data_IF_889605300937
#
_entry.id   IF_889605300937
#
_cell.length_a   1.000
_cell.length_b   1.000
_cell.length_c   1.000
_cell.angle_alpha   90.00
_cell.angle_beta   90.00
_cell.angle_gamma   90.00
#
_symmetry.space_group_name_H-M   'P 1'
#
loop_
_entity.id
_entity.type
_entity.pdbx_description
1 polymer ?
#
# COMPACT_ATOMS: atom_id res chain seq x y z
N UNK A 1 54.12 -21.84 11.08
CA UNK A 1 52.74 -22.82 10.40
C UNK A 1 51.44 -22.84 11.50
N UNK A 2 52.01 -23.32 12.67
CA UNK A 2 51.00 -23.58 13.78
C UNK A 2 50.23 -22.22 14.48
N UNK A 3 51.18 -21.11 14.21
CA UNK A 3 50.14 -19.97 14.68
C UNK A 3 49.06 -19.53 13.49
N UNK A 4 49.34 -19.51 12.55
CA UNK A 4 48.81 -19.69 11.56
C UNK A 4 47.27 -20.24 11.20
N UNK A 5 47.47 -21.57 11.45
CA UNK A 5 46.41 -22.38 11.30
C UNK A 5 45.88 -22.56 12.89
N UNK A 6 46.20 -22.15 13.85
CA UNK A 6 45.06 -21.75 15.48
C UNK A 6 44.37 -20.38 14.88
N UNK A 7 44.57 -19.27 14.37
CA UNK A 7 44.12 -18.33 13.59
C UNK A 7 43.11 -18.57 12.53
N UNK A 8 43.26 -19.25 11.64
CA UNK A 8 42.44 -19.59 10.82
C UNK A 8 41.00 -20.56 11.20
N UNK A 9 41.42 -21.24 12.13
CA UNK A 9 40.34 -22.13 12.89
C UNK A 9 39.77 -21.66 13.42
N UNK A 10 40.28 -20.17 14.33
CA UNK A 10 39.51 -19.69 15.10
C UNK A 10 38.14 -18.88 14.62
N UNK A 11 38.99 -18.25 13.19
CA UNK A 11 38.22 -17.36 12.45
C UNK A 11 37.08 -17.93 11.70
N UNK A 12 37.00 -19.64 11.23
CA UNK A 12 36.81 -20.29 10.58
C UNK A 12 35.44 -20.42 11.83
N UNK A 13 35.68 -20.91 13.38
CA UNK A 13 34.87 -21.31 14.20
C UNK A 13 33.68 -20.37 14.34
N UNK A 14 34.33 -18.66 14.64
CA UNK A 14 33.29 -17.38 14.46
C UNK A 14 32.12 -17.18 13.34
N UNK A 15 33.11 -17.60 12.21
CA UNK A 15 32.21 -17.56 10.65
C UNK A 15 31.08 -18.52 11.35
N UNK A 16 31.62 -19.86 11.77
CA UNK A 16 30.69 -20.73 11.57
C UNK A 16 29.37 -20.51 12.43
N UNK A 17 29.52 -19.73 14.00
CA UNK A 17 28.53 -19.52 14.78
C UNK A 17 28.13 -18.20 14.39
N UNK A 18 28.49 -17.43 13.37
CA UNK A 18 27.54 -16.06 12.98
C UNK A 18 26.40 -17.25 11.77
N UNK A 19 27.08 -17.69 10.66
CA UNK A 19 26.21 -18.54 9.95
C UNK A 19 24.88 -19.51 10.65
N UNK A 20 25.17 -19.86 11.80
CA UNK A 20 23.99 -20.11 12.50
C UNK A 20 23.77 -19.45 12.91
N UNK A 21 23.64 -18.55 13.68
CA UNK A 21 23.45 -17.20 13.95
C UNK A 21 21.96 -16.99 13.16
N UNK A 22 22.85 -16.19 12.28
CA UNK A 22 21.94 -16.02 10.86
C UNK A 22 20.64 -16.93 10.44
N UNK A 23 21.12 -18.80 10.34
CA UNK A 23 20.09 -19.41 9.78
C UNK A 23 19.04 -19.60 10.87
N UNK A 24 19.15 -19.52 12.27
CA UNK A 24 17.92 -19.30 13.54
C UNK A 24 17.56 -18.23 13.29
N UNK A 25 17.54 -17.09 12.70
CA UNK A 25 17.37 -15.88 12.38
C UNK A 25 16.37 -15.89 11.59
N UNK A 26 16.73 -16.77 10.19
CA UNK A 26 15.98 -16.52 9.28
C UNK A 26 14.97 -18.12 8.95
N UNK A 27 15.04 -18.53 9.95
CA UNK A 27 13.63 -19.50 10.32
C UNK A 27 12.96 -19.12 11.58
N UNK A 28 12.94 -18.09 12.53
CA UNK A 28 12.25 -17.25 13.12
C UNK A 28 11.80 -16.38 12.46
N UNK A 29 12.26 -15.70 11.55
CA UNK A 29 11.56 -14.51 10.43
C UNK A 29 10.50 -15.27 9.63
N UNK A 30 10.83 -16.32 8.94
CA UNK A 30 9.47 -17.31 8.67
C UNK A 30 8.51 -17.70 9.48
N UNK A 31 8.53 -18.36 10.59
CA UNK A 31 7.42 -18.42 11.63
C UNK A 31 6.71 -17.35 11.84
N UNK A 32 7.92 -16.15 12.50
CA UNK A 32 6.72 -14.97 12.28
C UNK A 32 5.73 -14.47 11.09
N UNK A 33 6.96 -14.25 9.98
CA UNK A 33 5.69 -13.62 9.12
C UNK A 33 4.86 -14.46 9.05
N UNK A 34 4.97 -15.90 8.88
CA UNK A 34 3.86 -17.36 8.77
C UNK A 34 2.49 -16.89 9.81
N UNK A 35 3.04 -16.81 10.96
CA UNK A 35 1.82 -16.36 12.43
C UNK A 35 1.33 -14.99 12.03
N UNK A 36 1.90 -13.90 11.52
CA UNK A 36 1.53 -12.67 11.26
C UNK A 36 0.56 -12.74 10.26
N UNK A 37 0.81 -13.50 9.01
CA UNK A 37 -0.42 -13.58 8.21
C UNK A 37 -1.44 -13.98 8.24
N UNK A 38 -1.11 -15.83 8.84
CA UNK A 38 -2.34 -15.42 9.77
C UNK A 38 -3.11 -15.26 10.74
N UNK A 39 -2.50 -14.43 11.85
CA UNK A 39 -3.31 -13.17 12.35
C UNK A 39 -4.22 -12.73 11.65
N UNK A 40 -3.44 -11.76 10.52
CA UNK A 40 -4.10 -10.88 9.41
C UNK A 40 -5.23 -11.25 8.91
N UNK A 41 -5.19 -12.32 8.05
CA UNK A 41 -6.04 -13.47 7.67
C UNK A 41 -7.07 -13.46 8.59
N UNK A 42 -7.13 -13.95 9.55
CA UNK A 42 -8.03 -13.81 10.46
C UNK A 42 -8.96 -13.26 11.13
N UNK A 43 -8.03 -11.95 11.45
CA UNK A 43 -8.43 -10.62 11.81
C UNK A 43 -7.82 -9.27 11.55
N UNK A 44 -7.83 -9.10 9.91
CA UNK A 44 -6.94 -8.01 9.40
C UNK A 44 -7.49 -6.55 9.76
N UNK A 45 -8.52 -5.99 10.73
CA UNK A 45 -9.00 -4.98 11.10
C UNK A 45 -8.56 -4.65 12.16
N UNK A 46 -8.57 -5.81 13.20
CA UNK A 46 -7.86 -5.23 14.77
C UNK A 46 -6.70 -5.78 14.98
N UNK A 47 -5.70 -6.15 14.32
CA UNK A 47 -4.87 -5.81 13.97
C UNK A 47 -3.66 -4.87 14.14
N UNK A 48 -2.38 -4.90 15.39
CA UNK A 48 -2.07 -4.06 14.87
C UNK A 48 -0.63 -4.16 14.71
N UNK A 49 0.21 -3.31 14.15
CA UNK A 49 2.18 -3.29 14.42
C UNK A 49 2.52 -4.96 13.78
N UNK A 50 1.65 -5.68 13.05
CA UNK A 50 2.14 -6.51 11.94
C UNK A 50 3.08 -6.47 11.39
N UNK A 51 4.28 -7.68 11.14
CA UNK A 51 5.53 -7.73 10.47
C UNK A 51 6.60 -6.22 11.13
N UNK A 52 6.51 -5.78 12.29
CA UNK A 52 7.35 -4.60 12.59
C UNK A 52 8.65 -5.59 13.65
N UNK A 53 8.42 -6.58 13.91
CA UNK A 53 9.29 -7.09 14.95
C UNK A 53 9.77 -8.38 14.48
N UNK A 54 10.74 -8.65 13.62
CA UNK A 54 10.58 -10.10 12.87
C UNK A 54 12.03 -10.45 13.41
N UNK A 55 11.86 -11.80 13.84
CA UNK A 55 13.42 -12.63 13.80
C UNK A 55 13.78 -12.12 15.65
N UNK A 56 15.23 -12.52 15.95
CA UNK A 56 15.72 -12.41 17.19
C UNK A 56 16.99 -11.22 17.48
N UNK A 57 17.28 -10.98 16.19
CA UNK A 57 18.51 -10.35 15.96
C UNK A 57 17.61 -8.84 15.49
N UNK A 58 18.06 -8.02 16.07
CA UNK A 58 17.37 -6.30 16.57
C UNK A 58 17.81 -5.88 15.12
N UNK A 59 17.05 -4.71 14.92
CA UNK A 59 17.29 -3.61 13.82
C UNK A 59 17.08 -4.38 12.34
N UNK A 60 16.31 -5.41 12.30
CA UNK A 60 15.82 -5.67 10.57
C UNK A 60 17.26 -5.84 9.99
N UNK A 61 18.59 -6.69 10.48
CA UNK A 61 19.48 -7.23 9.76
C UNK A 61 19.54 -8.07 8.44
N UNK A 62 18.63 -8.54 9.00
CA UNK A 62 17.95 -10.35 8.31
C UNK A 62 16.88 -9.84 7.17
N UNK A 63 16.10 -9.11 7.64
CA UNK A 63 15.08 -8.60 6.61
C UNK A 63 15.83 -8.25 5.34
N UNK A 64 17.13 -7.05 6.09
CA UNK A 64 17.52 -6.31 4.81
C UNK A 64 18.57 -7.62 3.98
N UNK A 65 19.11 -8.55 4.15
CA UNK A 65 19.93 -9.25 3.94
C UNK A 65 19.09 -9.76 3.41
N UNK A 66 17.84 -10.49 3.13
CA UNK A 66 16.88 -11.28 2.80
C UNK A 66 16.10 -10.48 1.23
N UNK A 67 16.41 -8.90 1.62
CA UNK A 67 15.45 -8.17 0.74
C UNK A 67 13.98 -8.21 0.82
N UNK A 68 13.69 -8.30 2.17
CA UNK A 68 12.16 -8.36 2.16
C UNK A 68 11.44 -7.29 2.67
N UNK A 69 12.04 -5.79 2.58
CA UNK A 69 11.49 -4.99 3.07
C UNK A 69 10.76 -4.15 1.83
N UNK A 70 10.36 -4.28 0.73
CA UNK A 70 9.34 -4.17 -0.35
C UNK A 70 8.12 -4.93 -0.14
N UNK A 71 8.38 -6.68 0.33
CA UNK A 71 7.48 -7.05 0.34
C UNK A 71 6.58 -7.32 1.87
N UNK A 72 7.32 -6.66 2.70
CA UNK A 72 6.88 -5.67 3.83
C UNK A 72 6.09 -4.67 3.97
N UNK A 73 6.98 -3.60 3.36
CA UNK A 73 6.34 -2.29 3.05
C UNK A 73 5.01 -2.31 2.39
N UNK A 74 4.89 -3.30 1.25
CA UNK A 74 3.44 -4.07 0.60
C UNK A 74 2.66 -4.23 1.26
N UNK A 75 2.92 -5.24 2.33
CA UNK A 75 2.14 -5.98 3.53
C UNK A 75 1.41 -4.89 4.70
N UNK A 76 2.24 -4.31 5.30
CA UNK A 76 2.06 -2.90 6.25
C UNK A 76 0.97 -2.11 5.03
N UNK A 77 1.30 -1.39 4.10
CA UNK A 77 0.72 -0.75 3.47
C UNK A 77 -1.23 -1.17 3.13
N UNK A 78 -0.89 -2.63 3.01
CA UNK A 78 -2.54 -3.38 2.65
C UNK A 78 -2.91 -3.49 4.38
N UNK A 79 -2.05 -4.07 4.75
CA UNK A 79 -2.79 -3.91 6.39
C UNK A 79 -3.58 -2.47 6.83
N UNK A 80 -3.23 -1.19 6.69
CA UNK A 80 -3.50 0.04 7.08
C UNK A 80 -4.74 0.39 5.86
N UNK A 81 -4.49 -0.38 4.67
CA UNK A 81 -6.12 0.03 4.20
C UNK A 81 -7.16 -0.67 4.52
N UNK A 82 -6.66 -2.17 5.52
CA UNK A 82 -7.82 -2.93 5.73
C UNK A 82 -8.41 -2.36 6.95
N UNK A 83 -7.47 -1.73 7.99
CA UNK A 83 -7.80 -1.13 9.32
C UNK A 83 -8.66 0.29 8.99
N UNK A 84 -9.06 0.95 7.54
CA UNK A 84 -9.25 1.84 7.16
C UNK A 84 -10.72 1.81 7.35
N UNK A 85 -11.25 0.07 7.44
CA UNK A 85 -13.19 0.25 7.32
C UNK A 85 -13.73 0.54 5.82
N UNK A 86 -13.12 0.46 4.81
CA UNK A 86 -13.77 1.13 3.19
C UNK A 86 -15.12 0.59 3.51
N UNK A 87 -15.10 -0.55 3.55
CA UNK A 87 -17.02 -1.48 3.57
C UNK A 87 -17.38 -1.78 5.24
N UNK A 88 -16.83 -0.89 5.85
CA UNK A 88 -17.36 -0.71 7.27
C UNK A 88 -18.98 -0.17 7.41
N UNK A 89 -19.97 -0.22 8.49
CA UNK A 89 -20.63 0.30 8.42
C UNK A 89 -20.53 2.02 8.58
N UNK A 90 -20.86 2.82 8.21
CA UNK A 90 -20.19 4.66 8.01
C UNK A 90 -20.47 5.21 9.10
N UNK A 91 -19.61 4.90 9.41
CA UNK A 91 -18.62 5.70 11.23
C UNK A 91 -18.08 6.73 10.54
N UNK A 92 -18.99 7.44 10.49
CA UNK A 92 -17.99 8.93 9.69
C UNK A 92 -17.26 9.53 10.68
N UNK A 93 -16.57 9.35 11.91
CA UNK A 93 -15.62 9.72 13.12
C UNK A 93 -14.84 10.15 12.53
N UNK A 94 -14.01 11.61 12.97
CA UNK A 94 -12.70 12.03 12.54
C UNK A 94 -11.40 11.17 12.77
N UNK A 95 -11.83 9.87 13.96
CA UNK A 95 -10.42 8.93 13.75
C UNK A 95 -10.69 7.78 12.36
N UNK A 96 -11.46 7.45 11.44
CA UNK A 96 -12.10 6.79 10.64
C UNK A 96 -11.31 7.57 9.50
N UNK A 97 -12.14 9.10 9.64
CA UNK A 97 -11.14 9.98 8.06
C UNK A 97 -9.86 10.25 8.24
N UNK A 98 -9.36 10.13 9.60
CA UNK A 98 -8.05 9.95 10.15
C UNK A 98 -7.01 9.04 9.03
N UNK A 99 -7.53 7.78 9.73
CA UNK A 99 -7.02 6.62 9.21
C UNK A 99 -7.29 6.38 7.91
N UNK A 100 -8.35 6.73 7.12
CA UNK A 100 -8.42 6.53 5.51
C UNK A 100 -7.28 7.87 4.91
N UNK A 101 -7.36 8.76 5.57
CA UNK A 101 -6.37 9.92 4.82
C UNK A 101 -4.77 8.83 5.06
N UNK A 102 -4.79 8.17 5.84
CA UNK A 102 -3.06 8.06 6.47
C UNK A 102 -2.94 6.76 5.46
N UNK A 103 -4.06 5.96 5.60
CA UNK A 103 -4.14 4.64 4.18
C UNK A 103 -3.98 5.32 3.03
N UNK A 104 -4.90 6.66 2.34
CA UNK A 104 -4.21 6.83 0.89
C UNK A 104 -2.97 7.42 0.85
N UNK A 105 -2.79 8.22 1.94
CA UNK A 105 -0.87 8.63 1.58
C UNK A 105 -0.17 7.60 1.07
N UNK A 106 -0.32 6.38 2.00
CA UNK A 106 0.43 5.09 2.09
C UNK A 106 0.84 4.36 0.76
N UNK A 107 -1.25 4.52 0.60
CA UNK A 107 -1.01 3.86 -0.38
C UNK A 107 -0.23 4.40 -1.62
N UNK A 108 -0.70 5.59 -1.87
CA UNK A 108 -0.22 6.32 -3.01
C UNK A 108 1.06 6.06 -3.09
N UNK A 109 2.63 6.24 -1.47
CA UNK A 109 3.75 6.21 -1.47
C UNK A 109 4.46 5.05 -2.09
N UNK A 110 3.57 3.90 -1.38
CA UNK A 110 3.95 2.61 -2.20
C UNK A 110 4.05 2.55 -3.54
N UNK A 111 2.87 2.54 -3.95
CA UNK A 111 2.60 2.46 -5.47
C UNK A 111 3.25 3.51 -6.56
N UNK A 112 3.93 4.03 -6.28
CA UNK A 112 5.12 5.31 -6.86
C UNK A 112 6.59 4.23 -6.51
N UNK A 113 6.91 3.70 -5.73
CA UNK A 113 7.97 3.00 -5.08
C UNK A 113 8.06 1.62 -5.99
N UNK A 114 6.96 1.02 -5.27
CA UNK A 114 6.55 -0.76 -6.06
C UNK A 114 7.04 -0.89 -7.59
N UNK A 115 7.86 -1.94 -7.27
CA UNK A 115 8.16 -2.37 -8.70
C UNK A 115 7.46 -3.52 -9.44
N UNK A 116 6.56 -4.33 -8.33
CA UNK A 116 5.93 -5.73 -9.12
C UNK A 116 4.34 -5.12 -9.77
N UNK A 117 4.84 -4.83 -11.09
CA UNK A 117 3.71 -4.39 -11.44
C UNK A 117 2.11 -4.91 -10.76
N UNK A 118 1.91 -6.10 -10.45
CA UNK A 118 0.64 -6.94 -10.34
C UNK A 118 0.65 -6.40 -8.79
N UNK A 119 1.32 -6.22 -7.67
CA UNK A 119 1.19 -5.38 -6.19
C UNK A 119 0.77 -3.94 -6.83
N UNK A 120 1.35 -3.07 -7.47
CA UNK A 120 1.19 -1.57 -8.08
C UNK A 120 -0.14 -1.40 -8.58
N UNK A 121 -0.26 -2.40 -9.14
CA UNK A 121 -1.89 -2.44 -9.52
C UNK A 121 -2.88 -2.46 -8.29
N UNK A 122 -2.57 -3.81 -7.70
CA UNK A 122 -3.36 -3.96 -6.27
C UNK A 122 -3.49 -2.76 -5.55
N UNK A 123 -2.47 -1.61 -5.23
CA UNK A 123 -1.92 -0.91 -4.63
C UNK A 123 -2.73 0.31 -5.20
N UNK A 124 -3.07 0.87 -5.87
CA UNK A 124 -3.69 1.58 -6.90
C UNK A 124 -5.10 0.82 -6.78
N UNK A 125 -5.83 -0.08 -7.38
CA UNK A 125 -7.29 -0.59 -6.77
C UNK A 125 -7.53 -0.21 -5.04
N UNK A 126 -6.92 -0.62 -4.26
CA UNK A 126 -7.39 -0.02 -3.03
C UNK A 126 -6.90 1.56 -2.95
N UNK A 127 -6.33 2.27 -3.17
CA UNK A 127 -6.58 3.80 -3.31
C UNK A 127 -7.89 4.52 -3.80
N UNK A 128 -8.39 3.27 -5.24
CA UNK A 128 -9.57 3.96 -5.79
C UNK A 128 -10.41 3.65 -4.96
N UNK A 129 -10.58 3.16 -3.61
CA UNK A 129 -11.78 2.81 -3.17
C UNK A 129 -11.82 3.74 -1.88
N UNK A 130 -11.16 4.29 -1.55
CA UNK A 130 -10.73 5.00 0.03
C UNK A 130 -11.74 6.00 -0.41
N UNK A 131 -12.41 6.89 -1.31
CA UNK A 131 -12.93 7.91 -1.55
C UNK A 131 -14.12 7.86 -1.70
N UNK A 132 -14.37 6.49 -2.16
CA UNK A 132 -16.20 5.52 -2.43
C UNK A 132 -16.43 5.06 -1.36
N UNK A 133 -15.33 5.02 0.39
CA UNK A 133 -16.41 4.66 1.54
C UNK A 133 -16.97 5.79 1.96
N UNK A 134 -16.94 6.99 1.36
CA UNK A 134 -17.60 8.34 1.99
C UNK A 134 -19.02 8.75 1.70
N UNK A 135 -20.24 8.82 1.95
CA UNK A 135 -21.55 9.17 2.03
C UNK A 135 -21.25 10.68 1.76
N UNK A 136 -21.58 10.99 0.10
CA UNK A 136 -21.66 12.25 0.11
C UNK A 136 -23.10 12.38 -0.61
N UNK A 137 -23.29 13.86 0.12
CA UNK A 137 -24.95 14.74 -0.09
C UNK A 137 -24.62 15.51 -1.61
N UNK A 138 -23.82 16.15 -1.25
CA UNK A 138 -23.25 17.05 -2.65
C UNK A 138 -23.45 16.02 -4.16
N UNK A 139 -24.20 16.67 -5.20
CA UNK A 139 -23.64 15.76 -6.01
C UNK A 139 -22.56 15.97 -6.98
N UNK A 140 -21.82 17.55 -6.81
CA UNK A 140 -20.77 18.17 -7.12
C UNK A 140 -19.12 16.97 -6.90
N UNK A 141 -19.59 17.43 -5.52
CA UNK A 141 -18.27 16.48 -4.99
C UNK A 141 -18.36 14.97 -4.96
N UNK A 142 -19.71 14.29 -5.12
CA UNK A 142 -19.98 12.84 -5.24
C UNK A 142 -19.20 12.68 -6.91
N UNK A 143 -19.67 13.53 -7.84
CA UNK A 143 -18.78 13.54 -9.04
C UNK A 143 -17.92 13.44 -9.17
N UNK A 144 -17.04 14.35 -8.49
CA UNK A 144 -15.59 14.70 -8.41
C UNK A 144 -15.04 13.39 -7.87
N UNK A 145 -15.47 12.75 -6.94
CA UNK A 145 -14.99 12.11 -6.08
C UNK A 145 -14.94 10.59 -7.01
N UNK A 146 -16.00 10.09 -7.91
CA UNK A 146 -15.91 9.19 -9.08
C UNK A 146 -15.32 8.95 -10.40
N UNK A 147 -15.05 10.98 -11.04
CA UNK A 147 -13.69 10.80 -11.66
C UNK A 147 -12.39 10.23 -11.38
N UNK A 148 -11.98 10.84 -9.45
CA UNK A 148 -11.14 10.64 -9.64
C UNK A 148 -10.77 8.89 -9.63
N UNK A 149 -11.70 8.17 -8.73
CA UNK A 149 -11.72 6.27 -8.48
C UNK A 149 -11.66 5.69 -9.77
N UNK A 150 -12.11 6.60 -11.26
CA UNK A 150 -12.36 5.82 -12.73
C UNK A 150 -10.80 6.50 -13.06
N UNK A 151 -9.85 7.15 -12.63
CA UNK A 151 -8.43 7.48 -12.95
C UNK A 151 -7.74 6.33 -12.24
N UNK A 152 -8.07 6.41 -11.46
CA UNK A 152 -7.24 5.34 -10.52
C UNK A 152 -7.11 4.00 -11.07
N UNK A 153 -8.51 3.42 -11.12
CA UNK A 153 -9.02 2.21 -11.76
C UNK A 153 -7.96 2.03 -12.87
N UNK A 154 -8.80 2.71 -13.90
CA UNK A 154 -7.79 2.93 -15.11
C UNK A 154 -6.36 2.54 -15.02
N UNK A 155 -5.90 3.47 -14.00
CA UNK A 155 -4.20 3.59 -14.05
C UNK A 155 -3.98 1.64 -12.79
N UNK A 156 -4.60 1.27 -12.36
CA UNK A 156 -4.66 0.26 -11.83
C UNK A 156 -4.20 -1.01 -13.08
N UNK A 157 -5.78 -0.54 -14.11
CA UNK A 157 -5.62 -1.16 -15.45
C UNK A 157 -4.58 -1.76 -16.01
N UNK A 158 -4.29 -0.31 -16.44
CA UNK A 158 -3.08 -0.25 -17.27
C UNK A 158 -1.69 -0.66 -16.55
N UNK A 159 -1.51 -0.53 -15.26
CA UNK A 159 -0.28 -1.30 -14.49
C UNK A 159 -0.12 -2.59 -15.07
N UNK A 160 -1.71 -3.26 -14.70
CA UNK A 160 -1.80 -4.75 -14.49
C UNK A 160 -2.80 -5.03 -15.62
N UNK A 161 -2.76 -5.43 -16.83
CA UNK A 161 -4.21 -5.78 -17.86
C UNK A 161 -5.25 -7.08 -16.95
N UNK A 162 -4.10 -7.98 -16.05
CA UNK A 162 -4.96 -9.16 -15.97
C UNK A 162 -5.79 -8.80 -14.31
N UNK A 163 -5.70 -7.93 -13.71
CA UNK A 163 -5.92 -7.78 -12.32
C UNK A 163 -7.79 -7.77 -12.60
N UNK A 164 -8.34 -8.91 -12.41
CA UNK A 164 -9.59 -8.67 -12.35
C UNK A 164 -10.49 -7.39 -11.30
N UNK A 165 -9.99 -7.69 -9.98
CA UNK A 165 -10.41 -6.77 -9.18
C UNK A 165 -10.74 -5.34 -9.44
N UNK A 166 -9.67 -4.87 -10.05
CA UNK A 166 -9.02 -3.62 -10.67
C UNK A 166 -10.50 -2.78 -11.74
N UNK A 167 -10.45 -4.16 -12.70
CA UNK A 167 -11.49 -4.05 -13.61
C UNK A 167 -12.99 -4.13 -13.10
N UNK A 168 -13.63 -4.95 -12.39
CA UNK A 168 -14.60 -5.12 -11.80
C UNK A 168 -15.20 -3.67 -10.88
N UNK A 169 -13.84 -3.06 -10.15
CA UNK A 169 -14.54 -2.10 -9.50
C UNK A 169 -14.43 -0.89 -10.61
N UNK A 170 -13.74 -0.71 -11.20
CA UNK A 170 -13.70 0.14 -12.71
C UNK A 170 -15.13 -0.15 -13.30
N UNK A 171 -16.04 -0.96 -13.53
CA UNK A 171 -16.82 -1.28 -13.78
C UNK A 171 -18.16 -0.56 -13.56
N UNK A 172 -18.05 -1.30 -12.20
CA UNK A 172 -19.02 -0.52 -10.79
C UNK A 172 -18.66 0.80 -10.88
N UNK A 173 -17.79 1.19 -10.47
CA UNK A 173 -17.47 3.02 -10.26
C UNK A 173 -18.33 3.66 -12.12
N UNK A 174 -17.80 2.99 -12.78
CA UNK A 174 -18.21 4.02 -14.52
C UNK A 174 -20.05 3.38 -14.53
N UNK A 175 -20.48 2.38 -13.89
CA UNK A 175 -21.99 2.31 -13.79
C UNK A 175 -22.87 3.33 -13.01
N UNK A 176 -21.94 3.42 -12.06
CA UNK A 176 -22.42 4.82 -10.89
C UNK A 176 -22.63 5.50 -11.36
N UNK A 177 -21.23 6.50 -11.97
CA UNK A 177 -21.07 7.52 -12.97
C UNK A 177 -22.22 7.95 -13.50
N UNK A 178 -22.82 6.65 -14.80
CA UNK A 178 -23.92 7.33 -15.75
C UNK A 178 -25.10 7.85 -14.68
N UNK A 179 -25.32 6.50 -13.74
CA UNK A 179 -26.69 7.02 -12.57
C UNK A 179 -26.55 8.31 -12.18
N UNK A 180 -24.96 9.27 -12.34
CA UNK A 180 -25.03 9.95 -11.97
C UNK A 180 -24.90 11.08 -13.23
N UNK A 181 -24.90 10.75 -14.02
CA UNK A 181 -25.07 11.58 -15.22
C UNK A 181 -23.98 12.54 -15.92
N UNK A 182 -22.53 11.35 -15.49
CA UNK A 182 -20.87 12.16 -16.28
C UNK A 182 -20.99 10.78 -17.58
N UNK A 183 -20.32 12.23 -17.99
CA UNK A 183 -19.75 11.60 -19.58
C UNK A 183 -18.94 10.80 -19.24
N UNK A 184 -18.88 9.53 -20.33
CA UNK A 184 -17.97 7.90 -20.18
C UNK A 184 -16.60 8.41 -20.20
N UNK A 185 -15.63 9.56 -20.75
CA UNK A 185 -14.64 9.85 -21.10
C UNK A 185 -14.16 11.18 -20.65
N UNK A 186 -14.57 11.77 -19.42
CA UNK A 186 -13.62 12.69 -18.99
C UNK A 186 -11.86 12.23 -18.93
N UNK A 187 -11.96 12.85 -19.64
CA UNK A 187 -9.89 12.94 -19.19
C UNK A 187 -9.58 13.42 -17.52
N UNK A 188 -9.32 12.06 -17.23
CA UNK A 188 -9.25 11.99 -15.54
C UNK A 188 -7.62 13.18 -15.25
N UNK A 189 -8.20 14.40 -14.57
CA UNK A 189 -7.27 15.20 -14.06
C UNK A 189 -5.56 14.66 -13.87
N UNK A 190 -4.91 14.85 -13.94
CA UNK A 190 -3.46 14.78 -13.75
C UNK A 190 -2.97 12.91 -13.02
N UNK A 191 -2.37 12.71 -13.62
CA UNK A 191 -1.27 11.47 -12.90
C UNK A 191 -0.69 11.62 -11.75
N UNK A 192 -0.94 11.63 -10.81
CA UNK A 192 0.08 11.07 -9.65
C UNK A 192 1.62 11.73 -9.91
N UNK A 193 2.13 13.29 -9.87
CA UNK A 193 2.98 13.30 -10.50
C UNK A 193 2.73 14.95 -10.02
N UNK A 194 3.73 15.15 -9.28
CA UNK A 194 4.17 16.44 -8.64
C UNK A 194 4.09 17.77 -9.37
N UNK A 195 3.30 18.64 -9.29
CA UNK A 195 3.71 19.83 -9.80
C UNK A 195 2.86 20.91 -8.94
N UNK A 196 3.64 21.96 -8.81
CA UNK A 196 3.89 23.24 -7.67
C UNK A 196 2.70 24.21 -8.00
N UNK A 197 1.14 23.64 -7.32
CA UNK A 197 0.78 25.19 -7.66
C UNK A 197 1.45 26.85 -7.66
N UNK A 198 1.72 26.97 -8.63
CA UNK A 198 1.72 28.61 -8.22
C UNK A 198 0.54 29.31 -8.82
N UNK A 199 -0.06 30.26 -8.01
CA UNK A 199 -1.25 30.71 -7.90
C UNK A 199 -1.08 32.40 -8.70
N UNK A 200 -1.72 32.02 -9.78
CA UNK A 200 -1.43 33.44 -11.03
C UNK A 200 -2.73 33.23 -12.13
N UNK A 201 -3.63 34.27 -11.25
CA UNK A 201 -3.95 34.84 -12.46
C UNK A 201 -5.60 34.41 -12.87
N UNK A 202 -6.87 35.67 -12.44
CA UNK A 202 -7.73 36.04 -13.32
C UNK A 202 -8.10 37.50 -12.61
N UNK A 203 -7.14 38.54 -12.78
CA UNK A 203 -7.94 39.91 -13.22
C UNK A 203 -9.13 39.87 -13.78
N UNK A 204 -10.18 40.42 -13.21
CA UNK A 204 -11.79 40.75 -13.78
C UNK A 204 -11.62 42.10 -14.55
N UNK A 205 -12.15 41.55 -16.01
CA UNK A 205 -12.50 43.39 -16.44
C UNK A 205 -14.01 43.38 -17.31
N UNK A 206 -14.47 44.37 -16.75
CA UNK A 206 -15.67 44.78 -17.78
C UNK A 206 -16.53 43.87 -17.86
N UNK A 207 -17.93 44.75 -17.87
CA UNK A 207 -19.02 46.49 -18.08
C UNK A 207 -19.97 46.34 -17.41
#
# INVERSE_FOLDING_TARGET
MRYLERVLALLAAVIAIALIALALDVLAVSRDLSDHDFRFQSASTRQHSLWNDLGLLPGSATVRALGLEDDLDYRRTVALFASAQPGGVADTGPQVEAARGQAALELTRTSETEVDARRRSQLLNFLGLIPLARTLDDPEERSQVLRAAIGTFQSAVRVDPENADAKWNLEAVLRDSQYAGLPPNSPSGEAAGGQRSSPGGAVGAGY
#
